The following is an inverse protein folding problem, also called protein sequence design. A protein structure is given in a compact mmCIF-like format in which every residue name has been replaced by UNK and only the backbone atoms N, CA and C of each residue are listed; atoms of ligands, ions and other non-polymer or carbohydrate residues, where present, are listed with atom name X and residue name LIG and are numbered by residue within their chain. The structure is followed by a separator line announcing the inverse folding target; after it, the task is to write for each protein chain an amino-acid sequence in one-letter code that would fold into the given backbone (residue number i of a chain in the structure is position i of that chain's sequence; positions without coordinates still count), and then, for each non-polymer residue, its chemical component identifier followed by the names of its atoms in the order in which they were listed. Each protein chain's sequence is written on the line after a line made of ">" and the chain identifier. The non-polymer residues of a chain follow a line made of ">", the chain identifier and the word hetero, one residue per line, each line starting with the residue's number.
data_IF_352137904527
#
_entry.id   IF_352137904527
#
_cell.length_a   1.000
_cell.length_b   1.000
_cell.length_c   1.000
_cell.angle_alpha   90.00
_cell.angle_beta   90.00
_cell.angle_gamma   90.00
#
_symmetry.space_group_name_H-M   'P 1'
#
loop_
_entity.id
_entity.type
_entity.pdbx_description
1 polymer ?
#
# COMPACT_ATOMS: atom_id res chain seq x y z
N UNK A 1 -36.86 -5.06 -14.59
CA UNK A 1 -35.97 -3.84 -14.74
C UNK A 1 -34.94 -4.96 -15.41
N UNK A 2 -33.95 -4.10 -16.66
CA UNK A 2 -33.14 -4.73 -17.10
C UNK A 2 -32.25 -4.39 -16.26
N UNK A 3 -30.70 -4.67 -16.62
CA UNK A 3 -29.32 -4.46 -16.39
C UNK A 3 -29.15 -2.87 -15.77
N UNK A 4 -28.98 -2.26 -17.11
CA UNK A 4 -28.73 -0.90 -17.89
C UNK A 4 -29.46 0.07 -17.44
N UNK A 5 -30.74 -0.26 -16.76
CA UNK A 5 -32.02 0.64 -15.59
C UNK A 5 -31.57 0.42 -14.45
N UNK A 6 -31.50 -1.01 -13.93
CA UNK A 6 -30.92 -0.84 -12.55
C UNK A 6 -29.47 0.14 -12.15
N UNK A 7 -28.45 -0.51 -13.46
CA UNK A 7 -27.31 0.18 -12.64
C UNK A 7 -27.06 1.90 -12.71
N UNK A 8 -28.18 2.58 -14.18
CA UNK A 8 -28.70 4.03 -13.72
C UNK A 8 -29.46 4.74 -12.80
N UNK A 9 -30.04 4.01 -12.42
CA UNK A 9 -30.93 4.02 -11.46
C UNK A 9 -30.41 3.66 -9.75
N UNK A 10 -29.20 2.57 -9.63
CA UNK A 10 -28.54 2.79 -8.79
C UNK A 10 -27.62 3.87 -8.78
N UNK A 11 -27.82 5.00 -8.60
CA UNK A 11 -26.81 6.12 -8.11
C UNK A 11 -27.22 7.24 -6.91
N UNK A 12 -26.20 7.55 -6.09
CA UNK A 12 -26.38 8.40 -4.67
C UNK A 12 -27.54 9.42 -5.22
N UNK A 13 -27.48 9.89 -6.21
CA UNK A 13 -28.79 10.79 -6.36
C UNK A 13 -30.31 10.59 -6.12
N UNK A 14 -30.58 9.19 -6.92
CA UNK A 14 -31.79 8.47 -6.74
C UNK A 14 -31.50 7.82 -5.47
N UNK A 15 -31.05 7.08 -4.50
CA UNK A 15 -30.67 6.83 -3.37
C UNK A 15 -31.34 8.47 -2.44
N UNK A 16 -31.15 8.97 -3.10
CA UNK A 16 -31.21 10.83 -1.45
C UNK A 16 -32.32 11.24 -1.58
N UNK A 17 -33.02 10.42 -2.81
CA UNK A 17 -34.98 11.30 -3.42
C UNK A 17 -35.84 9.86 -2.61
N UNK A 18 -36.36 10.35 -1.58
CA UNK A 18 -37.30 9.31 -0.95
C UNK A 18 -38.47 8.57 -2.30
N UNK A 19 -39.15 9.99 -2.70
CA UNK A 19 -39.75 9.40 -3.76
C UNK A 19 -39.28 8.61 -4.49
N UNK A 20 -38.17 8.06 -4.95
CA UNK A 20 -37.78 7.46 -5.76
C UNK A 20 -37.32 5.87 -4.85
N UNK A 21 -37.23 5.98 -3.80
CA UNK A 21 -37.25 4.93 -2.43
C UNK A 21 -37.11 3.04 -3.52
N UNK A 22 -38.57 3.31 -4.16
CA UNK A 22 -39.19 1.22 -4.61
C UNK A 22 -38.17 1.50 -5.61
N UNK A 23 -37.83 2.31 -6.18
CA UNK A 23 -37.21 2.69 -7.80
C UNK A 23 -35.58 1.76 -7.81
N UNK A 24 -34.71 2.55 -6.55
CA UNK A 24 -33.81 2.16 -5.90
C UNK A 24 -33.55 0.99 -5.46
N UNK A 25 -34.57 0.60 -4.60
CA UNK A 25 -34.59 -0.88 -3.96
C UNK A 25 -34.38 -1.96 -5.07
N UNK A 26 -35.32 -1.79 -6.39
CA UNK A 26 -35.45 -2.19 -7.21
C UNK A 26 -33.90 -2.49 -8.03
N UNK A 27 -33.31 -1.35 -8.35
CA UNK A 27 -32.09 -1.24 -9.30
C UNK A 27 -31.13 -1.84 -7.98
N UNK A 28 -31.13 -2.04 -6.89
CA UNK A 28 -30.03 -2.43 -5.97
C UNK A 28 -30.25 -3.80 -5.63
N UNK A 29 -30.70 -4.54 -5.46
CA UNK A 29 -31.71 -5.88 -5.63
C UNK A 29 -30.95 -6.69 -7.02
N UNK A 30 -31.13 -5.86 -7.99
CA UNK A 30 -30.49 -6.32 -9.08
C UNK A 30 -29.43 -6.27 -9.58
N UNK A 31 -28.65 -5.15 -9.55
CA UNK A 31 -27.42 -4.97 -9.36
C UNK A 31 -26.43 -6.12 -8.56
N UNK A 32 -26.98 -6.06 -7.14
CA UNK A 32 -26.47 -7.01 -6.33
C UNK A 32 -26.50 -8.39 -6.86
N UNK A 33 -27.31 -9.03 -7.22
CA UNK A 33 -27.78 -10.52 -7.95
C UNK A 33 -26.94 -10.57 -9.38
N UNK A 34 -26.44 -9.55 -9.71
CA UNK A 34 -25.52 -9.76 -11.22
C UNK A 34 -24.03 -9.46 -10.43
N UNK A 35 -24.05 -8.82 -9.62
CA UNK A 35 -22.56 -8.82 -8.68
C UNK A 35 -22.33 -10.43 -8.25
N UNK A 36 -23.29 -11.33 -7.45
CA UNK A 36 -23.12 -12.36 -7.13
C UNK A 36 -22.93 -13.26 -8.09
N UNK A 37 -23.71 -13.21 -9.41
CA UNK A 37 -23.55 -14.08 -10.39
C UNK A 37 -22.65 -14.00 -10.99
N UNK A 38 -21.31 -12.71 -11.06
CA UNK A 38 -19.97 -12.63 -12.11
C UNK A 38 -19.10 -12.74 -10.90
N UNK A 39 -18.98 -12.66 -9.42
CA UNK A 39 -18.01 -13.32 -8.88
C UNK A 39 -18.37 -14.53 -8.52
N UNK A 40 -19.10 -15.49 -8.72
CA UNK A 40 -19.34 -17.22 -8.42
C UNK A 40 -18.22 -17.48 -9.78
N UNK A 41 -18.28 -16.71 -11.17
CA UNK A 41 -17.10 -16.85 -12.08
C UNK A 41 -15.83 -16.82 -11.91
N UNK A 42 -15.07 -15.82 -10.67
CA UNK A 42 -13.90 -15.25 -10.41
C UNK A 42 -13.14 -16.13 -10.09
N UNK A 43 -14.08 -17.60 -9.44
CA UNK A 43 -13.40 -19.00 -8.82
C UNK A 43 -12.63 -18.38 -7.25
N UNK A 44 -13.17 -17.04 -7.06
CA UNK A 44 -12.94 -17.41 -5.32
C UNK A 44 -13.57 -18.22 -4.15
N UNK A 45 -12.77 -18.44 -3.51
CA UNK A 45 -13.49 -18.98 -1.99
C UNK A 45 -14.74 -18.18 -1.85
N UNK A 46 -15.95 -19.22 -1.43
CA UNK A 46 -17.57 -18.89 -0.74
C UNK A 46 -17.39 -17.40 -0.27
N UNK A 47 -16.38 -17.59 0.95
CA UNK A 47 -16.45 -16.52 1.92
C UNK A 47 -16.01 -15.08 1.39
N UNK A 48 -15.24 -15.41 0.27
CA UNK A 48 -14.35 -14.20 0.10
C UNK A 48 -14.99 -13.66 -1.27
N UNK A 49 -16.31 -14.84 -1.53
CA UNK A 49 -16.92 -14.05 -2.61
C UNK A 49 -18.22 -13.18 -2.15
N UNK A 50 -18.52 -13.31 -1.14
CA UNK A 50 -20.16 -12.91 -0.39
C UNK A 50 -18.83 -11.23 0.19
N UNK A 51 -18.01 -11.61 1.00
CA UNK A 51 -17.24 -10.25 1.63
C UNK A 51 -16.78 -8.99 -0.22
N UNK A 52 -16.58 -9.59 -0.66
CA UNK A 52 -16.21 -8.51 -2.20
C UNK A 52 -17.21 -8.19 -2.96
N UNK A 53 -18.35 -9.19 -2.86
CA UNK A 53 -19.66 -8.39 -3.57
C UNK A 53 -20.40 -7.62 -3.11
N UNK A 54 -20.07 -7.48 -1.36
CA UNK A 54 -20.72 -6.55 -0.62
C UNK A 54 -19.86 -4.91 -0.77
N UNK A 55 -18.93 -5.47 -0.76
CA UNK A 55 -17.73 -4.18 -0.68
C UNK A 55 -18.22 -3.63 -2.18
N UNK A 56 -17.96 -4.62 -3.44
CA UNK A 56 -18.29 -3.75 -4.22
C UNK A 56 -19.68 -3.26 -4.62
N UNK A 57 -20.83 -3.68 -4.26
CA UNK A 57 -21.84 -3.06 -3.61
C UNK A 57 -21.85 -1.70 -3.02
N UNK A 58 -21.07 -1.41 -2.07
CA UNK A 58 -21.04 -0.52 -1.07
C UNK A 58 -20.73 1.00 -1.93
N UNK A 59 -19.58 0.66 -2.40
CA UNK A 59 -18.54 0.98 -3.54
C UNK A 59 -19.30 1.82 -4.65
N UNK A 60 -20.19 0.69 -5.06
CA UNK A 60 -20.84 1.49 -6.33
C UNK A 60 -22.49 2.34 -5.56
N UNK A 61 -23.00 1.95 -4.46
CA UNK A 61 -24.06 2.56 -3.93
C UNK A 61 -23.65 4.15 -3.64
N UNK A 62 -21.69 4.49 -3.22
CA UNK A 62 -21.48 5.41 -3.31
C UNK A 62 -20.78 6.29 -4.00
N UNK A 63 -20.58 5.77 -5.16
CA UNK A 63 -19.70 6.48 -6.13
C UNK A 63 -19.76 6.25 -7.66
N UNK A 64 -20.94 5.53 -7.56
CA UNK A 64 -21.90 4.82 -8.72
C UNK A 64 -21.48 5.67 -10.60
N UNK A 65 -20.70 6.88 -10.47
CA UNK A 65 -21.23 7.64 -11.60
C UNK A 65 -19.92 8.93 -11.89
N UNK A 66 -18.83 8.32 -11.34
CA UNK A 66 -17.73 9.59 -11.48
C UNK A 66 -17.31 9.61 -12.72
N UNK A 67 -17.21 8.08 -13.60
CA UNK A 67 -16.55 8.24 -15.04
C UNK A 67 -17.68 8.68 -15.72
N UNK A 68 -17.72 9.51 -17.20
CA UNK A 68 -18.39 9.91 -17.93
C UNK A 68 -19.06 8.65 -19.15
N UNK A 69 -19.82 7.84 -19.05
CA UNK A 69 -20.85 6.86 -19.60
C UNK A 69 -21.20 7.59 -20.81
N UNK A 70 -21.26 7.15 -21.76
CA UNK A 70 -21.79 7.12 -23.06
C UNK A 70 -23.28 7.29 -23.18
N UNK A 71 -23.91 7.88 -23.55
CA UNK A 71 -25.60 8.04 -23.45
C UNK A 71 -26.16 6.52 -24.18
N UNK A 72 -25.33 5.75 -24.52
CA UNK A 72 -26.18 4.40 -24.80
C UNK A 72 -25.33 3.51 -24.32
N UNK A 73 -25.43 2.95 -23.24
CA UNK A 73 -24.69 1.80 -22.44
C UNK A 73 -25.18 0.43 -22.21
N UNK A 74 -24.93 0.04 -22.94
CA UNK A 74 -25.07 -1.58 -23.02
C UNK A 74 -24.79 -2.51 -22.08
N UNK A 75 -25.44 -3.64 -21.96
CA UNK A 75 -25.40 -4.60 -20.90
C UNK A 75 -23.92 -5.29 -20.67
N UNK A 76 -23.41 -5.58 -21.81
CA UNK A 76 -21.80 -5.96 -22.06
C UNK A 76 -20.83 -5.36 -21.55
N UNK A 77 -20.69 -4.10 -21.27
CA UNK A 77 -20.18 -2.49 -20.89
C UNK A 77 -20.59 -2.59 -19.38
N UNK A 78 -21.88 -2.95 -18.64
CA UNK A 78 -22.17 -2.86 -16.93
C UNK A 78 -21.22 -3.96 -16.58
N UNK A 79 -21.51 -5.36 -17.23
CA UNK A 79 -21.53 -6.36 -16.63
C UNK A 79 -19.58 -6.03 -17.14
N UNK A 80 -19.11 -5.72 -17.64
CA UNK A 80 -17.60 -5.53 -18.02
C UNK A 80 -16.84 -4.94 -16.73
N UNK A 81 -17.91 -3.58 -16.74
CA UNK A 81 -17.48 -2.60 -15.27
C UNK A 81 -17.60 -3.35 -14.08
N UNK A 82 -18.75 -4.34 -13.95
CA UNK A 82 -19.12 -5.01 -12.49
C UNK A 82 -17.99 -5.87 -12.44
N UNK A 83 -17.65 -6.74 -13.38
CA UNK A 83 -16.84 -7.38 -13.21
C UNK A 83 -15.13 -7.03 -12.58
N UNK A 84 -14.82 -5.51 -13.23
CA UNK A 84 -13.69 -4.74 -13.04
C UNK A 84 -13.76 -4.36 -11.53
N UNK A 85 -14.77 -4.12 -10.97
CA UNK A 85 -14.72 -3.29 -9.94
C UNK A 85 -14.79 -4.79 -8.83
N UNK A 86 -15.61 -6.04 -9.23
CA UNK A 86 -14.95 -7.14 -8.28
C UNK A 86 -13.63 -7.51 -8.13
N UNK A 87 -12.91 -7.69 -9.30
CA UNK A 87 -11.74 -7.39 -9.23
C UNK A 87 -10.35 -7.22 -9.03
N UNK A 88 -10.86 -5.50 -8.38
CA UNK A 88 -10.06 -4.46 -7.54
C UNK A 88 -10.63 -5.06 -6.43
N UNK A 89 -11.66 -5.63 -5.72
CA UNK A 89 -12.02 -5.47 -4.40
C UNK A 89 -11.03 -6.95 -3.82
N UNK A 90 -11.35 -8.01 -4.86
CA UNK A 90 -10.32 -9.95 -4.69
C UNK A 90 -9.25 -9.14 -4.74
N UNK A 91 -8.29 -8.03 -5.37
CA UNK A 91 -7.36 -7.75 -4.83
C UNK A 91 -6.70 -6.67 -3.77
N UNK A 92 -7.23 -6.18 -3.24
CA UNK A 92 -8.15 -5.28 -2.01
C UNK A 92 -7.93 -6.73 -0.86
N UNK A 93 -8.74 -7.79 -0.92
CA UNK A 93 -9.18 -8.95 0.15
C UNK A 93 -7.82 -9.58 -0.06
N UNK A 94 -7.18 -9.82 -0.96
CA UNK A 94 -6.43 -10.65 -0.91
C UNK A 94 -4.68 -9.94 -0.39
N UNK A 95 -4.55 -8.75 -0.68
CA UNK A 95 -3.52 -7.53 0.24
C UNK A 95 -3.80 -7.66 1.86
N UNK A 96 -5.51 -7.72 2.33
CA UNK A 96 -5.74 -7.43 3.61
C UNK A 96 -5.24 -8.65 4.28
N UNK A 97 -5.79 -9.86 3.75
CA UNK A 97 -5.31 -11.16 4.51
C UNK A 97 -3.65 -11.37 4.46
N UNK A 98 -2.89 -10.91 3.08
CA UNK A 98 -0.95 -11.18 3.20
C UNK A 98 -0.72 -9.95 4.14
N UNK A 99 -1.71 -9.03 4.91
CA UNK A 99 -1.40 -8.02 6.03
C UNK A 99 -1.48 -8.59 7.17
N UNK A 100 -2.77 -9.33 7.58
CA UNK A 100 -3.18 -9.95 8.38
C UNK A 100 -1.86 -11.41 8.64
N UNK A 101 -2.04 -12.22 7.75
CA UNK A 101 -0.78 -13.30 7.91
C UNK A 101 0.42 -12.77 8.36
N UNK A 102 0.74 -11.63 7.47
CA UNK A 102 2.36 -11.10 8.19
C UNK A 102 1.71 -10.48 9.52
N UNK A 103 1.24 -9.83 10.11
CA UNK A 103 0.57 -9.71 11.43
C UNK A 103 0.47 -10.87 12.31
N UNK A 104 -0.05 -11.77 11.95
CA UNK A 104 0.09 -12.87 12.62
C UNK A 104 1.55 -13.71 12.75
N UNK A 105 2.19 -14.45 11.76
CA UNK A 105 3.42 -14.29 11.27
C UNK A 105 4.61 -13.67 12.33
N UNK A 106 4.17 -12.51 12.64
CA UNK A 106 4.82 -11.41 13.24
C UNK A 106 4.74 -11.82 15.01
N UNK A 107 3.06 -12.19 15.55
CA UNK A 107 2.89 -12.62 16.85
C UNK A 107 3.41 -14.08 16.84
N UNK A 108 3.27 -15.16 16.05
CA UNK A 108 4.00 -16.09 16.30
C UNK A 108 5.19 -16.32 16.51
N UNK A 109 6.12 -15.48 15.60
CA UNK A 109 7.75 -15.22 15.61
C UNK A 109 8.22 -14.64 17.24
N UNK A 110 6.86 -13.55 17.56
CA UNK A 110 6.59 -13.32 18.92
C UNK A 110 7.02 -14.13 20.06
N UNK A 111 6.27 -15.14 19.74
CA UNK A 111 5.85 -16.14 20.81
C UNK A 111 6.40 -17.39 20.48
N UNK A 112 7.20 -17.74 19.60
CA UNK A 112 8.47 -18.82 19.10
C UNK A 112 9.50 -17.84 18.79
N UNK A 113 10.08 -17.01 18.86
CA UNK A 113 11.91 -16.50 19.22
C UNK A 113 12.63 -17.55 18.94
N UNK A 114 13.11 -18.52 18.70
CA UNK A 114 14.58 -19.12 19.71
C UNK A 114 15.48 -18.21 19.43
N UNK A 115 15.65 -17.49 20.32
CA UNK A 115 16.95 -17.24 20.65
C UNK A 115 17.65 -17.50 19.86
N UNK A 116 17.65 -16.64 18.49
CA UNK A 116 18.79 -16.39 17.24
C UNK A 116 20.53 -16.15 18.28
N UNK A 117 21.35 -17.20 17.88
CA UNK A 117 22.37 -17.00 18.24
C UNK A 117 22.76 -15.72 18.58
N UNK A 118 23.33 -15.23 19.61
CA UNK A 118 24.03 -13.72 19.55
C UNK A 118 25.23 -14.09 19.08
N UNK A 119 25.32 -13.69 17.63
CA UNK A 119 26.23 -13.43 17.24
C UNK A 119 26.59 -11.85 17.41
N UNK A 120 27.74 -12.39 18.11
CA UNK A 120 28.00 -10.82 19.09
C UNK A 120 27.63 -9.44 18.61
N UNK A 121 26.61 -9.10 19.09
CA UNK A 121 26.28 -7.44 19.11
C UNK A 121 27.89 -6.61 18.27
N UNK A 122 27.63 -6.19 17.28
CA UNK A 122 29.11 -5.13 16.14
C UNK A 122 29.06 -4.12 17.72
N UNK A 123 30.75 -3.93 17.91
CA UNK A 123 30.73 -2.55 19.20
C UNK A 123 30.50 -1.96 18.28
N UNK A 124 30.26 -0.96 19.16
CA UNK A 124 29.49 0.74 18.54
C UNK A 124 30.33 1.29 17.68
N UNK A 125 31.73 0.71 17.58
CA UNK A 125 32.54 1.42 16.72
C UNK A 125 32.58 0.96 15.29
N UNK A 126 32.60 -0.55 15.50
CA UNK A 126 32.04 -1.62 13.82
C UNK A 126 31.26 -1.06 13.47
N UNK A 127 30.08 -0.84 14.40
CA UNK A 127 28.38 -0.07 13.64
C UNK A 127 28.98 1.05 13.30
N UNK A 128 29.80 1.77 13.64
CA UNK A 128 29.93 3.47 12.89
C UNK A 128 30.92 2.90 11.76
N UNK A 129 31.88 2.53 11.91
CA UNK A 129 32.44 2.45 10.49
C UNK A 129 31.98 1.85 9.30
N UNK A 130 31.37 1.03 9.79
CA UNK A 130 30.36 -0.02 8.55
C UNK A 130 29.25 0.90 8.32
N UNK A 131 28.53 1.94 8.89
CA UNK A 131 27.52 3.27 8.74
C UNK A 131 28.13 4.01 7.94
N UNK A 132 29.71 4.58 7.70
CA UNK A 132 30.41 5.28 6.77
C UNK A 132 30.39 4.90 5.89
N UNK A 133 30.47 3.35 5.50
CA UNK A 133 30.65 2.33 4.23
C UNK A 133 29.19 2.39 3.83
N UNK A 134 28.17 2.03 4.11
CA UNK A 134 27.15 2.22 3.76
C UNK A 134 26.34 3.75 3.00
N UNK A 135 27.00 4.89 3.86
CA UNK A 135 26.74 5.72 3.60
C UNK A 135 27.44 6.52 2.08
N UNK A 136 28.76 5.90 2.54
CA UNK A 136 30.05 6.63 1.43
C UNK A 136 29.61 5.60 0.09
N UNK A 137 29.51 4.38 0.20
CA UNK A 137 29.49 3.61 -0.85
C UNK A 137 27.68 3.30 -1.56
N UNK A 138 26.91 3.08 -0.29
CA UNK A 138 25.91 2.05 -1.02
C UNK A 138 25.02 3.15 -1.35
N UNK A 139 24.91 4.18 -0.81
CA UNK A 139 23.51 5.60 -1.20
C UNK A 139 23.80 5.66 -2.19
N UNK A 140 25.40 6.60 -2.80
CA UNK A 140 24.95 6.99 -3.71
C UNK A 140 25.42 6.02 -5.34
N UNK A 141 26.01 5.40 -4.63
CA UNK A 141 25.66 3.85 -5.87
C UNK A 141 23.92 3.73 -6.12
N UNK A 142 22.76 3.12 -5.45
CA UNK A 142 21.90 3.41 -4.85
C UNK A 142 21.21 3.99 -5.80
N UNK A 143 21.89 5.64 -5.36
CA UNK A 143 21.71 6.50 -6.01
C UNK A 143 21.29 6.98 -7.49
N UNK A 144 22.53 6.36 -8.23
CA UNK A 144 23.22 6.74 -9.40
C UNK A 144 21.75 5.70 -10.53
N UNK A 145 21.12 4.62 -10.19
CA UNK A 145 19.96 4.22 -10.55
C UNK A 145 18.89 4.98 -10.55
N UNK A 146 18.60 5.82 -9.80
CA UNK A 146 17.64 6.98 -9.88
C UNK A 146 17.79 8.11 -10.65
N UNK A 147 16.46 7.71 -11.82
CA UNK A 147 16.89 8.66 -13.11
C UNK A 147 16.08 10.28 -12.57
N UNK A 148 16.27 11.20 -12.81
CA UNK A 148 16.16 12.66 -12.89
C UNK A 148 15.89 13.05 -11.20
N UNK A 149 14.72 14.44 -10.74
CA UNK A 149 14.27 14.68 -9.71
C UNK A 149 14.03 13.49 -8.54
N UNK A 150 13.35 12.29 -9.07
CA UNK A 150 13.48 11.12 -8.00
C UNK A 150 14.62 10.94 -7.26
N UNK A 151 16.12 11.46 -7.73
CA UNK A 151 17.49 11.01 -7.17
C UNK A 151 17.00 11.78 -5.90
N UNK A 152 16.90 13.03 -6.19
CA UNK A 152 16.99 14.01 -4.98
C UNK A 152 15.76 13.82 -3.90
N UNK A 153 14.91 12.92 -4.11
CA UNK A 153 14.15 12.56 -3.24
C UNK A 153 14.74 11.28 -2.77
N UNK A 154 15.26 10.65 -3.32
CA UNK A 154 15.40 9.26 -2.79
C UNK A 154 16.25 9.77 -2.01
N UNK A 155 17.55 10.64 -2.08
CA UNK A 155 18.79 11.06 -0.92
C UNK A 155 17.90 11.67 0.32
N UNK A 156 16.88 12.78 0.13
CA UNK A 156 16.26 13.20 1.09
C UNK A 156 15.37 12.11 2.08
N UNK A 157 15.11 11.16 1.18
CA UNK A 157 14.26 10.34 2.38
C UNK A 157 15.16 9.33 2.81
N UNK A 158 16.66 9.08 2.25
CA UNK A 158 17.42 8.22 2.92
C UNK A 158 17.96 9.06 4.37
N UNK A 159 18.12 10.56 3.91
CA UNK A 159 18.52 11.46 5.20
C UNK A 159 17.41 11.07 6.38
N UNK A 160 16.71 11.79 5.91
CA UNK A 160 15.38 11.64 7.25
C UNK A 160 15.49 10.10 7.81
N UNK A 161 15.32 9.11 7.01
CA UNK A 161 15.52 8.01 8.06
C UNK A 161 16.80 7.54 8.95
N UNK A 162 18.17 8.33 8.36
CA UNK A 162 19.36 8.53 9.23
C UNK A 162 19.07 9.30 10.51
N UNK A 163 18.40 10.46 10.01
CA UNK A 163 18.25 11.05 11.51
C UNK A 163 17.56 10.58 12.41
N UNK A 164 16.44 10.04 11.80
CA UNK A 164 15.25 9.23 12.93
C UNK A 164 15.95 8.56 13.28
N UNK A 165 16.80 7.13 12.88
CA UNK A 165 17.45 6.38 13.34
C UNK A 165 18.84 7.06 14.62
N UNK A 166 19.49 8.14 14.00
CA UNK A 166 20.44 8.79 15.28
C UNK A 166 19.80 9.85 15.85
N UNK A 167 18.31 9.67 15.73
CA UNK A 167 17.70 10.28 17.25
C UNK A 167 18.35 11.88 17.01
N UNK A 168 18.35 12.30 15.91
CA UNK A 168 18.67 14.04 15.83
C UNK A 168 17.19 14.20 15.17
N UNK A 169 16.30 14.27 14.84
CA UNK A 169 15.26 14.20 14.72
C UNK A 169 13.86 13.55 15.25
N UNK A 170 12.66 13.75 15.10
CA UNK A 170 11.54 13.35 15.74
C UNK A 170 10.60 12.89 14.26
N UNK A 171 10.01 11.93 14.53
CA UNK A 171 9.23 11.66 13.47
C UNK A 171 7.84 13.08 12.81
N UNK A 172 7.81 13.32 14.23
CA UNK A 172 7.09 14.65 14.87
C UNK A 172 7.84 15.69 13.90
N UNK A 173 8.69 15.92 14.07
CA UNK A 173 9.34 17.21 13.67
C UNK A 173 9.37 17.25 12.18
N UNK A 174 9.90 16.24 11.92
CA UNK A 174 9.81 15.77 10.09
C UNK A 174 8.35 16.08 9.84
N UNK A 175 7.25 15.50 10.07
CA UNK A 175 5.79 15.81 9.76
C UNK A 175 5.70 17.35 10.12
N UNK A 176 6.05 18.31 10.83
CA UNK A 176 6.35 19.72 11.03
C UNK A 176 6.56 20.54 10.10
N UNK A 177 8.14 20.02 9.61
CA UNK A 177 9.15 20.67 8.29
C UNK A 177 7.93 20.67 7.12
N UNK A 178 7.38 19.25 6.82
CA UNK A 178 6.89 19.32 5.86
C UNK A 178 5.12 19.71 5.27
N UNK A 179 4.48 19.74 6.94
CA UNK A 179 3.37 20.59 6.41
C UNK A 179 3.42 21.86 6.18
N UNK A 180 1.88 22.21 5.55
CA UNK A 180 1.40 24.36 5.29
C UNK A 180 2.00 24.37 6.88
N UNK A 181 2.11 25.79 7.16
CA UNK A 181 2.26 26.53 8.38
C UNK A 181 0.59 26.75 8.89
N UNK A 182 0.17 26.22 9.82
CA UNK A 182 -0.85 26.31 10.20
C UNK A 182 -1.86 25.37 9.87
N UNK A 183 -1.32 24.00 9.50
CA UNK A 183 -1.76 22.94 8.71
C UNK A 183 -2.69 22.36 10.15
N UNK A 184 -4.25 21.83 9.19
CA UNK A 184 -4.36 20.89 10.38
C UNK A 184 -4.33 19.26 10.40
N UNK A 185 -5.37 18.96 11.22
CA UNK A 185 -4.81 17.53 11.60
C UNK A 185 -4.98 16.29 10.13
N UNK A 186 -5.81 16.82 9.36
CA UNK A 186 -5.94 15.91 8.32
C UNK A 186 -4.51 16.17 6.93
N UNK A 187 -4.01 17.71 7.08
CA UNK A 187 -3.22 17.76 6.31
C UNK A 187 -1.92 17.34 7.01
N UNK A 188 -1.47 17.26 8.41
CA UNK A 188 -0.56 16.78 9.10
C UNK A 188 -0.77 15.25 8.80
N UNK A 189 -2.00 14.47 8.65
CA UNK A 189 -1.91 13.00 8.30
C UNK A 189 -1.61 13.02 6.89
N UNK A 190 -1.86 13.72 6.46
CA UNK A 190 -1.53 13.70 4.70
C UNK A 190 0.21 12.89 4.17
N UNK A 191 0.62 14.10 5.09
CA UNK A 191 2.25 14.96 5.11
C UNK A 191 2.67 13.18 5.64
N UNK A 192 2.23 12.90 6.92
CA UNK A 192 2.36 11.46 7.49
C UNK A 192 2.81 10.38 6.98
N UNK A 193 1.68 10.33 5.85
CA UNK A 193 1.37 9.34 4.66
C UNK A 193 2.38 9.59 3.50
N UNK A 194 2.77 10.90 3.16
CA UNK A 194 3.92 11.16 2.46
C UNK A 194 4.96 10.53 2.64
N UNK A 195 5.42 10.74 4.11
CA UNK A 195 7.12 10.46 4.77
C UNK A 195 6.83 9.21 4.82
N UNK A 196 6.19 8.22 5.12
CA UNK A 196 5.82 6.66 5.36
C UNK A 196 6.15 5.75 4.05
N UNK A 197 5.36 6.41 2.67
CA UNK A 197 5.61 6.07 1.42
C UNK A 197 6.67 6.54 0.55
N UNK A 198 7.09 7.95 1.31
CA UNK A 198 8.46 7.74 0.51
C UNK A 198 10.04 6.97 1.42
N UNK A 199 9.88 7.19 2.67
CA UNK A 199 10.94 6.22 3.15
C UNK A 199 10.45 4.99 2.73
N UNK A 200 9.86 4.16 2.63
CA UNK A 200 9.57 2.91 2.20
C UNK A 200 9.54 2.60 0.69
N UNK A 201 9.35 3.63 -0.21
CA UNK A 201 10.40 3.30 -1.36
C UNK A 201 11.54 3.95 -1.56
N UNK A 202 12.41 4.20 -0.93
CA UNK A 202 13.75 4.61 -0.97
C UNK A 202 14.46 2.88 -0.01
N UNK A 203 14.18 3.08 1.12
CA UNK A 203 14.37 1.49 1.42
C UNK A 203 13.98 0.24 0.45
N UNK A 204 13.00 -0.20 0.09
CA UNK A 204 12.90 -0.43 -0.87
C UNK A 204 13.63 -0.99 -2.38
N UNK A 205 14.36 0.24 -2.53
CA UNK A 205 15.44 1.08 -3.48
C UNK A 205 16.94 0.32 -3.07
N UNK A 206 16.99 0.50 -1.77
CA UNK A 206 18.23 0.22 -1.18
C UNK A 206 18.39 -1.17 -0.82
N UNK A 207 17.09 -2.25 -0.69
CA UNK A 207 17.50 -3.38 -0.31
C UNK A 207 17.59 -4.23 -1.68
N UNK A 208 17.04 -3.78 -3.22
CA UNK A 208 16.83 -4.06 -4.43
C UNK A 208 18.60 -3.57 -5.18
N UNK A 209 19.01 -3.13 -4.85
CA UNK A 209 19.93 -2.44 -5.08
C UNK A 209 21.69 -3.40 -4.27
N UNK A 210 20.99 -3.72 -3.00
CA UNK A 210 21.90 -4.68 -2.01
C UNK A 210 21.95 -6.18 -3.20
N UNK A 211 20.70 -6.38 -3.24
CA UNK A 211 20.55 -7.70 -4.02
C UNK A 211 21.21 -8.27 -5.21
N UNK A 212 20.95 -7.29 -6.24
CA UNK A 212 21.68 -6.77 -6.83
C UNK A 212 23.28 -6.85 -6.64
N UNK A 213 24.02 -6.06 -6.06
CA UNK A 213 25.27 -6.32 -6.05
C UNK A 213 25.34 -7.44 -5.22
N UNK A 214 25.08 -7.98 -4.42
CA UNK A 214 25.35 -9.58 -4.09
C UNK A 214 25.23 -10.60 -5.35
N UNK A 215 24.39 -10.80 -6.06
CA UNK A 215 24.10 -11.22 -7.23
C UNK A 215 25.28 -10.58 -8.10
N UNK A 216 26.12 -9.62 -8.51
CA UNK A 216 26.85 -9.26 -9.05
C UNK A 216 28.32 -9.80 -8.70
N UNK A 217 28.29 -10.05 -7.38
CA UNK A 217 29.18 -10.38 -6.55
C UNK A 217 30.22 -9.04 -6.45
N UNK A 218 30.04 -8.37 -6.09
CA UNK A 218 30.21 -6.78 -5.61
C UNK A 218 30.18 -6.68 -3.89
N UNK A 219 29.71 -7.71 -3.71
CA UNK A 219 29.11 -7.74 -2.02
C UNK A 219 28.80 -9.36 -1.69
N UNK A 220 29.55 -9.45 -0.43
CA UNK A 220 29.75 -10.66 0.15
C UNK A 220 28.20 -11.11 0.84
N UNK A 221 28.47 -12.45 1.27
CA UNK A 221 26.75 -12.94 1.89
C UNK A 221 27.12 -12.18 3.12
N UNK A 222 28.00 -12.17 4.12
CA UNK A 222 28.03 -11.64 5.18
C UNK A 222 27.93 -9.82 5.06
N UNK A 223 27.96 -9.60 4.34
CA UNK A 223 28.52 -8.12 4.25
C UNK A 223 26.62 -7.84 3.54
N UNK A 224 26.29 -8.60 2.61
CA UNK A 224 24.66 -8.51 2.36
C UNK A 224 24.10 -8.91 3.34
N UNK A 225 24.10 -9.67 4.52
CA UNK A 225 23.02 -9.50 5.61
C UNK A 225 23.38 -8.73 6.54
N UNK A 226 23.96 -8.04 6.67
CA UNK A 226 24.42 -6.88 7.93
C UNK A 226 24.03 -5.92 6.86
N UNK A 227 23.66 -5.28 5.56
CA UNK A 227 23.81 -3.84 5.39
C UNK A 227 22.14 -4.28 5.13
N UNK A 228 21.60 -5.40 5.11
CA UNK A 228 20.43 -5.69 4.81
C UNK A 228 19.23 -5.73 6.45
N UNK A 229 20.14 -6.47 7.27
CA UNK A 229 19.60 -5.70 8.33
C UNK A 229 19.88 -4.78 9.49
N UNK A 230 20.56 -3.64 8.82
CA UNK A 230 20.95 -2.37 8.72
C UNK A 230 20.04 -1.42 8.41
N UNK A 231 19.77 -1.77 7.30
CA UNK A 231 18.42 -0.84 6.48
C UNK A 231 17.46 -1.52 6.92
N UNK A 232 16.71 -3.06 7.04
CA UNK A 232 15.52 -3.09 8.17
C UNK A 232 15.49 -2.44 9.59
N UNK A 233 16.53 -2.11 10.29
CA UNK A 233 16.45 -1.51 11.37
C UNK A 233 15.91 0.16 10.93
N UNK A 234 16.05 0.94 10.16
CA UNK A 234 15.79 2.22 9.48
C UNK A 234 14.11 2.33 9.89
N UNK A 235 13.36 1.04 10.40
CA UNK A 235 11.87 1.04 10.02
C UNK A 235 11.46 0.88 11.42
N UNK A 236 12.12 1.46 12.27
CA UNK A 236 11.79 1.01 13.78
C UNK A 236 11.78 2.05 15.04
N UNK A 237 12.08 2.90 14.46
CA UNK A 237 12.07 4.62 15.42
C UNK A 237 11.61 5.45 14.32
#
# INVERSE_FOLDING_TARGET
>A
MNLVDAFRSFSPRVRRDPSRKDEWDAASARVYEELQALAKKLRASPGVCEEIVQEAWLYLARDTMSAPWPDVLTEGQVRRYLILTLRSRLGDAGRRQAREERKLRRLESRESAPEEPETGEPTPEDAEAELARFLNRIVPQAAADVRGDAREGFLSAVNEMLDLARSRVTFEELIARGAPPGADEAERRKTQNLLYQHHKRAREHILRYLARSRKAGDLDDDEYDFLKRWVERLRRR
#
